data_IF_051790639439
#
_entry.id   IF_051790639439
#
_cell.length_a   1.000
_cell.length_b   1.000
_cell.length_c   1.000
_cell.angle_alpha   90.00
_cell.angle_beta   90.00
_cell.angle_gamma   90.00
#
_symmetry.space_group_name_H-M   'P 1'
#
loop_
_entity.id
_entity.type
_entity.pdbx_description
1 polymer ?
#
# COMPACT_ATOMS: atom_id res chain seq x y z
N UNK A 1 -2.14 11.02 -8.62
CA UNK A 1 -1.01 10.87 -7.97
C UNK A 1 -1.39 9.92 -6.50
N UNK A 2 -0.74 8.90 -6.65
CA UNK A 2 -0.82 7.69 -5.32
C UNK A 2 0.03 8.09 -4.28
N UNK A 3 -0.06 8.17 -2.91
CA UNK A 3 0.11 8.43 -1.84
C UNK A 3 -0.04 6.36 -1.53
N UNK A 4 1.63 6.05 -1.39
CA UNK A 4 1.42 4.63 -0.35
C UNK A 4 1.28 4.48 1.04
N UNK A 5 0.58 3.59 1.39
CA UNK A 5 0.59 3.63 3.10
C UNK A 5 1.36 2.06 3.36
N UNK A 6 2.33 2.13 3.35
CA UNK A 6 3.09 1.04 3.89
C UNK A 6 3.25 0.67 5.59
N UNK A 7 2.70 -0.63 5.95
CA UNK A 7 2.53 -1.34 7.12
C UNK A 7 3.97 -1.56 7.36
N UNK A 8 4.28 -0.82 8.71
CA UNK A 8 5.37 -1.23 8.83
C UNK A 8 5.75 -2.57 9.74
N UNK A 9 6.65 -3.46 9.79
CA UNK A 9 7.30 -4.51 10.59
C UNK A 9 8.10 -4.88 11.12
N UNK A 10 8.47 -5.96 11.44
CA UNK A 10 9.65 -5.98 12.09
C UNK A 10 10.53 -6.68 10.65
N UNK A 11 9.76 -7.44 9.75
CA UNK A 11 10.36 -7.57 8.48
C UNK A 11 10.90 -5.88 7.59
N UNK A 12 12.12 -5.59 8.19
CA UNK A 12 13.16 -4.53 7.53
C UNK A 12 13.26 -4.67 5.85
N UNK A 13 13.93 -5.97 5.72
CA UNK A 13 14.62 -6.35 4.68
C UNK A 13 12.95 -6.35 3.57
N UNK A 14 11.98 -7.03 4.00
CA UNK A 14 11.01 -6.85 3.19
C UNK A 14 10.52 -5.45 2.74
N UNK A 15 10.59 -4.68 3.85
CA UNK A 15 10.19 -3.46 3.88
C UNK A 15 10.81 -2.08 2.81
N UNK A 16 12.19 -2.52 2.84
CA UNK A 16 13.27 -2.04 2.13
C UNK A 16 13.13 -2.48 0.72
N UNK A 17 12.96 -3.72 0.61
CA UNK A 17 12.86 -4.56 -0.61
C UNK A 17 11.61 -3.45 -1.63
N UNK A 18 10.00 -3.59 -0.60
CA UNK A 18 9.43 -3.35 -0.91
C UNK A 18 8.98 -1.38 -1.56
N UNK A 19 10.11 -0.68 -0.99
CA UNK A 19 10.28 0.79 -1.14
C UNK A 19 11.17 0.72 -1.86
N UNK A 20 12.11 -0.07 -2.35
CA UNK A 20 13.06 -0.22 -3.44
C UNK A 20 12.21 -0.64 -4.74
N UNK A 21 11.02 -0.97 -4.81
CA UNK A 21 10.27 -1.25 -6.12
C UNK A 21 9.91 -0.02 -6.50
N UNK A 22 9.20 0.89 -5.25
CA UNK A 22 8.42 2.29 -5.82
C UNK A 22 9.44 3.33 -6.47
N UNK A 23 10.43 3.16 -6.14
CA UNK A 23 11.50 4.30 -6.66
C UNK A 23 11.55 4.67 -8.00
N UNK A 24 11.65 3.63 -9.07
CA UNK A 24 11.20 4.70 -10.77
C UNK A 24 9.58 5.07 -10.63
N UNK A 25 8.59 4.37 -9.75
CA UNK A 25 7.34 5.22 -9.73
C UNK A 25 7.28 6.96 -9.25
N UNK A 26 8.24 6.98 -7.89
CA UNK A 26 8.36 8.26 -7.85
C UNK A 26 9.09 8.90 -8.19
N UNK A 27 10.19 8.73 -8.93
CA UNK A 27 10.45 9.61 -9.87
C UNK A 27 9.88 9.77 -10.82
N UNK A 28 9.24 8.92 -11.82
CA UNK A 28 8.12 9.19 -12.68
C UNK A 28 7.04 9.93 -12.91
N UNK A 29 6.79 10.16 -11.14
CA UNK A 29 5.59 11.41 -10.59
C UNK A 29 4.36 10.32 -10.72
N UNK A 30 4.21 9.25 -10.53
CA UNK A 30 3.06 8.33 -10.38
C UNK A 30 3.02 7.97 -8.63
N UNK A 31 3.96 7.92 -7.78
CA UNK A 31 3.87 7.69 -6.96
C UNK A 31 4.16 8.93 -6.35
N UNK A 32 3.53 9.82 -5.12
CA UNK A 32 3.84 11.68 -4.73
C UNK A 32 4.57 11.29 -2.92
N UNK A 33 4.47 10.40 -2.78
CA UNK A 33 4.78 9.73 -1.49
C UNK A 33 5.08 8.43 -0.45
N UNK A 34 5.71 7.77 -0.13
CA UNK A 34 5.34 6.59 0.84
C UNK A 34 5.35 7.16 2.16
N UNK A 35 4.44 6.61 2.44
CA UNK A 35 3.92 6.88 3.99
C UNK A 35 4.20 5.66 4.74
N UNK A 36 5.00 5.19 5.94
CA UNK A 36 5.21 3.62 7.12
C UNK A 36 3.91 4.30 8.14
N UNK A 37 3.41 3.19 8.16
CA UNK A 37 2.09 3.55 8.98
C UNK A 37 2.53 2.18 10.17
N UNK A 38 3.35 3.10 11.56
CA UNK A 38 4.11 1.77 12.64
C UNK A 38 3.14 1.88 13.49
N UNK A 39 3.41 1.29 14.21
CA UNK A 39 2.90 0.92 15.66
C UNK A 39 2.97 2.39 16.79
N UNK A 40 2.32 2.74 18.18
CA UNK A 40 2.04 3.85 18.90
C UNK A 40 3.63 4.40 19.27
N UNK A 41 4.28 3.43 19.70
CA UNK A 41 5.14 3.81 20.40
C UNK A 41 7.03 3.79 19.40
N UNK A 42 7.84 4.32 19.65
CA UNK A 42 8.98 4.23 19.36
C UNK A 42 9.78 2.99 19.45
N UNK A 43 10.47 2.02 18.80
CA UNK A 43 11.01 0.78 19.02
C UNK A 43 10.08 -0.37 19.03
N UNK A 44 8.53 -0.23 18.84
CA UNK A 44 7.87 -1.35 18.17
C UNK A 44 8.01 -2.18 16.75
N UNK A 45 8.56 -1.36 16.06
CA UNK A 45 9.57 -2.16 14.67
C UNK A 45 10.79 -1.51 14.83
N UNK A 46 12.07 -2.23 15.43
CA UNK A 46 13.24 -1.32 15.16
C UNK A 46 13.65 -1.63 14.08
N UNK A 47 14.03 -0.13 14.14
CA UNK A 47 15.19 0.44 12.44
C UNK A 47 14.19 0.77 11.79
N UNK A 48 12.67 1.28 12.11
CA UNK A 48 11.81 1.75 10.94
C UNK A 48 12.08 3.03 11.09
N UNK A 49 12.38 3.83 11.95
CA UNK A 49 13.06 5.19 11.47
C UNK A 49 14.32 5.35 10.99
N UNK A 50 15.66 4.54 11.28
CA UNK A 50 16.46 5.01 10.30
C UNK A 50 16.36 4.60 8.68
N UNK A 51 15.00 3.92 8.78
CA UNK A 51 14.63 3.42 7.13
C UNK A 51 13.87 4.39 6.47
N UNK A 52 13.05 5.49 7.35
CA UNK A 52 12.18 6.87 6.90
C UNK A 52 13.50 7.74 6.83
N UNK A 53 14.48 7.60 7.92
CA UNK A 53 15.93 8.78 7.50
C UNK A 53 16.08 8.77 5.91
N UNK A 54 16.58 7.24 6.09
CA UNK A 54 17.06 7.13 4.48
C UNK A 54 16.58 6.84 3.46
N UNK A 55 15.43 6.68 3.70
CA UNK A 55 14.63 7.11 1.84
C UNK A 55 13.29 8.05 2.00
N UNK A 56 13.49 8.69 3.04
CA UNK A 56 12.75 10.44 2.71
C UNK A 56 11.16 9.93 2.86
N UNK A 57 11.14 8.64 3.34
CA UNK A 57 9.43 8.29 3.79
C UNK A 57 8.97 9.01 5.02
N UNK A 58 7.61 9.33 4.87
CA UNK A 58 7.08 9.77 6.12
C UNK A 58 6.59 8.57 6.89
N UNK A 59 7.15 8.93 8.22
CA UNK A 59 6.26 8.06 9.47
C UNK A 59 4.99 8.42 10.02
N UNK A 60 4.29 7.85 10.46
CA UNK A 60 2.90 7.48 11.18
C UNK A 60 2.79 7.10 11.75
N UNK A 61 2.53 7.59 13.54
CA UNK A 61 2.62 6.41 14.49
C UNK A 61 1.03 6.09 14.91
N UNK A 62 0.65 5.21 15.19
CA UNK A 62 -0.55 5.15 15.96
C UNK A 62 -1.16 3.91 16.77
N UNK A 63 -1.37 3.61 18.03
CA UNK A 63 -1.77 2.53 18.20
C UNK A 63 -2.67 1.37 17.74
N UNK A 64 -2.86 0.59 17.87
CA UNK A 64 -3.73 -0.57 17.39
C UNK A 64 -3.57 -1.31 16.34
N UNK A 65 -4.24 -2.32 15.79
CA UNK A 65 -3.98 -3.10 14.82
C UNK A 65 -3.61 -2.46 13.18
N UNK A 66 -3.43 -3.08 12.42
CA UNK A 66 -3.55 -2.76 11.16
C UNK A 66 -4.45 -1.94 10.33
N UNK A 67 -5.72 -2.01 10.98
CA UNK A 67 -7.12 -0.92 10.45
C UNK A 67 -6.31 -0.29 10.81
N UNK A 68 -6.41 0.17 12.20
CA UNK A 68 -5.89 2.38 12.66
C UNK A 68 -4.97 2.17 11.43
N UNK A 69 -3.62 1.60 11.66
CA UNK A 69 -2.37 2.25 11.13
C UNK A 69 -2.58 2.15 9.69
N UNK A 70 -3.62 1.85 8.94
CA UNK A 70 -4.26 1.67 7.63
C UNK A 70 -4.71 3.26 7.54
N UNK A 71 -5.76 3.42 8.19
CA UNK A 71 -6.77 4.59 8.75
C UNK A 71 -5.83 5.78 8.50
N UNK A 72 -4.97 5.66 9.86
CA UNK A 72 -4.34 7.05 10.16
C UNK A 72 -3.28 7.11 9.48
N UNK A 73 -2.32 6.22 8.22
CA UNK A 73 -1.91 6.53 6.59
C UNK A 73 -2.77 7.28 5.73
N UNK A 74 -3.74 6.48 5.61
CA UNK A 74 -4.94 7.04 4.83
C UNK A 74 -5.01 8.84 5.15
N UNK A 75 -5.07 8.96 6.37
CA UNK A 75 -5.75 10.21 6.75
C UNK A 75 -4.71 11.46 6.48
N UNK A 76 -3.21 10.67 6.69
CA UNK A 76 -2.25 11.61 6.09
C UNK A 76 -2.01 11.77 5.03
N UNK A 77 -2.33 10.99 3.76
CA UNK A 77 -1.89 10.89 2.62
C UNK A 77 -2.18 12.50 2.07
N UNK A 78 -1.76 12.65 0.82
CA UNK A 78 -2.15 13.96 -0.36
C UNK A 78 -2.28 13.65 -1.38
N UNK A 79 -1.73 12.52 -1.90
CA UNK A 79 -2.12 12.01 -3.42
C UNK A 79 -3.65 12.19 -3.48
N UNK A 80 -4.07 12.11 -4.84
CA UNK A 80 -5.37 11.59 -5.03
C UNK A 80 -6.07 9.75 -4.81
N UNK A 81 -5.01 9.13 -4.83
CA UNK A 81 -5.08 7.86 -5.14
C UNK A 81 -4.13 7.09 -3.78
N UNK A 82 -4.75 6.45 -2.95
CA UNK A 82 -3.94 5.38 -1.58
C UNK A 82 -3.76 4.17 -2.13
N UNK A 83 -2.25 3.30 -2.44
CA UNK A 83 -1.91 2.05 -2.30
C UNK A 83 -1.96 1.55 -1.01
N UNK A 84 -2.40 0.86 -0.58
CA UNK A 84 -1.63 0.00 0.65
C UNK A 84 -1.10 -1.04 0.08
N UNK A 85 0.36 -1.35 1.43
CA UNK A 85 1.09 -2.25 1.15
C UNK A 85 1.58 -2.85 2.27
N UNK A 86 1.97 -4.08 2.13
CA UNK A 86 2.86 -4.78 3.65
C UNK A 86 4.76 -4.87 3.29
N UNK A 87 5.12 -4.99 3.96
CA UNK A 87 6.28 -6.09 3.73
C UNK A 87 6.08 -7.18 2.71
N UNK A 88 5.41 -7.90 2.83
CA UNK A 88 5.38 -9.38 2.20
C UNK A 88 3.85 -9.16 1.62
N UNK A 89 3.37 -9.51 0.06
CA UNK A 89 4.11 -10.16 -0.89
C UNK A 89 4.90 -8.69 -0.92
N UNK A 90 6.14 -8.87 -2.10
CA UNK A 90 6.70 -7.77 -2.46
C UNK A 90 6.50 -7.89 -3.81
N UNK A 91 6.22 -6.13 -4.38
CA UNK A 91 5.55 -5.77 -5.83
C UNK A 91 6.68 -6.44 -6.40
N UNK A 92 6.41 -6.78 -7.74
CA UNK A 92 7.17 -7.42 -8.71
C UNK A 92 7.08 -6.25 -10.14
N UNK A 93 8.32 -6.30 -11.31
CA UNK A 93 8.12 -5.50 -12.21
C UNK A 93 7.20 -5.65 -12.76
N UNK A 94 6.57 -4.59 -13.80
CA UNK A 94 5.35 -4.52 -14.21
C UNK A 94 4.09 -4.07 -13.63
N UNK A 95 4.43 -4.06 -12.24
CA UNK A 95 2.85 -3.59 -11.23
C UNK A 95 2.41 -2.49 -11.55
N UNK A 96 3.51 -1.24 -12.50
CA UNK A 96 2.91 -0.55 -12.65
C UNK A 96 2.05 0.18 -14.12
N UNK A 97 2.07 -0.85 -14.52
CA UNK A 97 1.21 -0.83 -16.25
C UNK A 97 -0.20 -1.22 -15.68
N UNK A 98 -0.50 -2.18 -15.02
CA UNK A 98 -2.39 -2.41 -14.57
C UNK A 98 -2.67 -1.09 -13.85
N UNK A 99 -2.03 -0.67 -12.96
CA UNK A 99 -2.18 0.52 -12.40
C UNK A 99 -2.31 1.93 -12.99
N UNK A 100 -1.81 2.44 -13.91
CA UNK A 100 -1.40 3.45 -14.88
C UNK A 100 -2.83 3.59 -15.96
N UNK A 101 -2.96 2.35 -16.35
CA UNK A 101 -4.22 1.93 -17.16
C UNK A 101 -5.84 2.13 -16.35
N UNK A 102 -5.38 1.55 -14.82
CA UNK A 102 -6.70 1.59 -14.10
C UNK A 102 -6.97 3.43 -13.90
N UNK A 103 -5.99 3.76 -13.48
CA UNK A 103 -6.29 5.64 -13.51
C UNK A 103 -6.17 6.36 -14.44
N UNK A 104 -5.74 6.22 -15.42
CA UNK A 104 -6.22 6.53 -16.94
C UNK A 104 -7.32 6.26 -17.70
N UNK A 105 -8.01 4.77 -17.19
CA UNK A 105 -9.67 4.21 -17.55
C UNK A 105 -10.62 5.46 -16.35
N UNK A 106 -10.69 6.32 -16.11
CA UNK A 106 -11.11 7.21 -15.44
C UNK A 106 -11.30 6.98 -13.73
N UNK A 107 -10.68 5.50 -12.85
CA UNK A 107 -10.28 5.01 -11.57
C UNK A 107 -11.67 5.07 -10.89
N UNK A 108 -13.04 5.05 -11.45
CA UNK A 108 -13.99 5.05 -11.03
C UNK A 108 -14.00 3.73 -9.78
N UNK A 109 -13.47 2.85 -9.50
CA UNK A 109 -13.71 2.08 -8.75
C UNK A 109 -12.41 1.41 -8.04
N UNK A 110 -12.63 1.06 -6.63
CA UNK A 110 -11.23 0.57 -6.53
C UNK A 110 -10.62 -0.68 -6.66
N UNK A 111 -9.36 -0.95 -6.47
CA UNK A 111 -8.57 -1.94 -7.50
C UNK A 111 -7.54 -2.81 -6.42
N UNK A 112 -7.32 -4.04 -6.35
CA UNK A 112 -6.67 -5.09 -5.41
C UNK A 112 -5.72 -5.12 -6.57
N UNK A 113 -4.56 -5.10 -6.26
CA UNK A 113 -3.15 -6.10 -7.14
C UNK A 113 -3.05 -7.22 -6.31
N UNK A 114 -3.24 -7.98 -6.93
CA UNK A 114 -3.17 -9.58 -6.93
C UNK A 114 -1.88 -10.16 -8.17
N UNK A 115 -1.61 -11.48 -7.40
CA UNK A 115 -0.75 -11.34 -8.14
C UNK A 115 -1.62 -13.06 -8.63
N UNK A 116 -1.14 -13.31 -10.41
CA UNK A 116 -1.45 -14.49 -10.70
C UNK A 116 -1.25 -15.59 -9.55
N UNK A 117 -2.35 -16.43 -9.03
CA UNK A 117 -1.56 -17.47 -8.12
C UNK A 117 -1.00 -18.65 -9.52
N UNK A 118 -0.30 -19.48 -9.17
CA UNK A 118 0.15 -20.80 -9.18
C UNK A 118 -1.10 -21.72 -9.52
N UNK A 119 -0.88 -22.63 -9.94
CA UNK A 119 -2.34 -24.01 -10.13
C UNK A 119 -2.86 -23.81 -9.17
N UNK A 120 -2.63 -23.55 -7.65
CA UNK A 120 -3.83 -23.40 -6.49
C UNK A 120 -4.46 -21.80 -6.23
N UNK A 121 -3.77 -21.48 -7.13
CA UNK A 121 -3.83 -19.79 -6.67
C UNK A 121 -4.71 -19.00 -7.35
N UNK A 122 -5.69 -20.15 -8.22
CA UNK A 122 -6.76 -19.52 -8.55
C UNK A 122 -7.94 -19.39 -7.48
N UNK A 123 -7.75 -20.03 -6.20
CA UNK A 123 -8.91 -20.02 -5.08
C UNK A 123 -8.55 -19.58 -3.87
N UNK A 124 -6.97 -18.68 -3.99
CA UNK A 124 -6.53 -17.62 -3.09
C UNK A 124 -5.50 -16.74 -3.18
N UNK A 125 -5.60 -15.59 -4.56
CA UNK A 125 -4.65 -14.50 -4.83
C UNK A 125 -3.97 -14.29 -3.46
N UNK A 126 -2.56 -14.07 -4.06
CA UNK A 126 -2.11 -13.19 -3.11
C UNK A 126 -2.52 -11.87 -3.22
N UNK A 127 -3.29 -11.08 -2.18
CA UNK A 127 -3.10 -9.80 -2.24
C UNK A 127 -1.96 -8.62 -1.87
N UNK A 128 -1.06 -8.10 -3.37
CA UNK A 128 -0.37 -6.78 -3.03
C UNK A 128 -0.57 -6.20 -2.24
N UNK A 129 -1.85 -5.66 -2.35
CA UNK A 129 -2.44 -4.38 -2.00
C UNK A 129 -3.90 -3.84 -2.61
N UNK A 130 -4.52 -2.79 -1.99
CA UNK A 130 -5.86 -2.17 -1.83
C UNK A 130 -5.47 -0.38 -2.87
N UNK A 131 -5.80 -0.42 -4.25
CA UNK A 131 -5.22 0.59 -4.45
C UNK A 131 -7.14 1.67 -4.40
N UNK A 132 -7.42 2.41 -4.02
CA UNK A 132 -8.37 3.29 -3.54
C UNK A 132 -8.29 5.06 -3.77
N UNK A 133 -9.34 5.38 -4.01
CA UNK A 133 -9.36 7.12 -4.15
C UNK A 133 -9.19 7.55 -2.66
N UNK A 134 -8.25 8.77 -2.19
CA UNK A 134 -8.80 9.20 -1.32
C UNK A 134 -9.51 9.76 -0.60
N UNK A 135 -10.84 9.97 -1.33
CA UNK A 135 -12.04 10.52 -1.04
C UNK A 135 -12.91 9.62 -0.82
N UNK A 136 -12.90 8.44 -1.34
CA UNK A 136 -13.39 6.54 -1.44
C UNK A 136 -12.71 6.08 -0.39
N UNK A 137 -11.81 6.40 0.68
CA UNK A 137 -11.94 5.86 1.96
C UNK A 137 -12.77 5.37 2.58
N UNK A 138 -12.70 4.27 3.21
CA UNK A 138 -13.86 3.62 4.24
C UNK A 138 -14.07 4.35 5.62
N UNK A 139 -14.79 4.84 6.10
CA UNK A 139 -14.63 5.22 7.62
C UNK A 139 -15.22 4.38 8.69
N UNK A 140 -15.49 3.04 7.80
CA UNK A 140 -15.36 1.87 9.04
C UNK A 140 -14.25 1.11 9.21
N UNK A 141 -13.32 1.28 8.47
CA UNK A 141 -11.73 0.60 8.71
C UNK A 141 -12.09 -0.60 8.40
N UNK A 142 -10.78 -0.85 8.31
CA UNK A 142 -10.47 -2.59 7.99
C UNK A 142 -9.33 -3.31 7.41
N UNK A 143 -8.93 -4.38 7.40
CA UNK A 143 -7.75 -4.49 6.66
C UNK A 143 -8.19 -4.40 5.31
N UNK A 144 -6.89 -4.89 4.76
CA UNK A 144 -6.99 -4.92 2.97
C UNK A 144 -7.94 -5.65 2.37
N UNK A 145 -8.27 -6.79 2.86
CA UNK A 145 -9.30 -7.66 2.36
C UNK A 145 -10.84 -7.29 2.40
N UNK A 146 -10.84 -6.82 4.12
CA UNK A 146 -12.26 -5.93 4.81
C UNK A 146 -12.40 -4.69 3.35
N UNK A 147 -11.17 -3.89 3.28
CA UNK A 147 -11.29 -3.11 2.37
C UNK A 147 -11.85 -3.07 0.84
N UNK A 148 -11.01 -4.28 0.46
CA UNK A 148 -11.15 -5.04 -0.98
C UNK A 148 -12.77 -5.21 -1.16
N UNK A 149 -12.92 -5.71 0.13
CA UNK A 149 -14.58 -6.70 -0.20
C UNK A 149 -15.97 -5.64 -0.08
N UNK A 150 -15.51 -4.46 0.80
CA UNK A 150 -16.46 -3.30 1.18
C UNK A 150 -16.46 -2.37 -0.37
N UNK A 151 -15.20 -2.06 -0.86
CA UNK A 151 -15.23 -1.11 -2.15
C UNK A 151 -15.59 -2.06 -3.26
N UNK A 152 -15.82 -2.97 -3.19
CA UNK A 152 -16.14 -4.19 -4.55
C UNK A 152 -14.96 -3.84 -5.59
N UNK A 153 -13.99 -3.75 -4.71
CA UNK A 153 -11.99 -3.21 -5.66
C UNK A 153 -12.22 -4.25 -7.07
N UNK A 154 -11.65 -4.22 -7.77
CA UNK A 154 -11.38 -4.71 -8.99
C UNK A 154 -10.21 -4.59 -9.31
N UNK A 155 -10.13 -6.55 -9.85
CA UNK A 155 -8.84 -7.30 -9.87
C UNK A 155 -7.91 -6.82 -10.78
N UNK A 156 -6.64 -6.42 -10.23
CA UNK A 156 -6.19 -6.04 -11.54
C UNK A 156 -5.00 -7.04 -11.48
N UNK A 157 -4.48 -7.69 -12.58
CA UNK A 157 -3.20 -8.65 -12.49
C UNK A 157 -2.42 -8.08 -13.32
N UNK A 158 -1.06 -8.80 -12.71
CA UNK A 158 0.35 -8.00 -13.48
C UNK A 158 1.13 -9.45 -13.40
#
# INVERSE_FOLDING_TARGET
MISVVLLASEDLPGLAAQMAMLVPAAVDGLVKEVILAAGGEPGDEPGVEALVEDSGARLVRVGGDASARLAAGAAAARGDWILTLRSAPILREGWREPVEKHLAGGGGTAAVLAMPGGLLGKWSPRLHGVLVRRLDWPTTGGDERALAKALKARRLAY
#
